data_IF_554175829274
#
_entry.id   IF_554175829274
#
_cell.length_a   1.000
_cell.length_b   1.000
_cell.length_c   1.000
_cell.angle_alpha   90.00
_cell.angle_beta   90.00
_cell.angle_gamma   90.00
#
_symmetry.space_group_name_H-M   'P 1'
#
loop_
_entity.id
_entity.type
_entity.pdbx_description
1 polymer ?
#
# COMPACT_ATOMS: atom_id res chain seq x y z
N UNK A 1 -7.32 15.40 -16.92
CA UNK A 1 -7.52 14.70 -15.89
C UNK A 1 -6.77 15.65 -14.60
N UNK A 2 -5.30 16.73 -14.83
CA UNK A 2 -5.02 17.08 -13.93
C UNK A 2 -5.49 18.10 -12.78
N UNK A 3 -7.11 18.76 -13.29
CA UNK A 3 -8.03 19.27 -11.63
C UNK A 3 -8.20 18.35 -10.62
N UNK A 4 -8.25 17.06 -11.28
CA UNK A 4 -8.52 15.76 -10.54
C UNK A 4 -7.79 15.37 -9.33
N UNK A 5 -6.38 15.33 -10.09
CA UNK A 5 -4.95 15.50 -9.74
C UNK A 5 -4.37 16.18 -8.57
N UNK A 6 -4.57 17.44 -9.07
CA UNK A 6 -4.16 18.66 -7.91
C UNK A 6 -5.31 18.78 -6.58
N UNK A 7 -6.58 18.34 -6.83
CA UNK A 7 -7.67 18.46 -6.07
C UNK A 7 -7.31 17.71 -5.03
N UNK A 8 -6.87 16.28 -5.39
CA UNK A 8 -6.71 15.28 -4.37
C UNK A 8 -4.99 15.01 -3.68
N UNK A 9 -4.68 15.91 -4.51
CA UNK A 9 -2.70 16.27 -3.73
C UNK A 9 -2.88 16.86 -3.13
N UNK A 10 -3.77 18.45 -2.95
CA UNK A 10 -4.00 19.43 -2.25
C UNK A 10 -4.89 19.38 -1.12
N UNK A 11 -6.15 18.65 -1.35
CA UNK A 11 -6.71 18.58 -0.39
C UNK A 11 -6.66 18.33 0.94
N UNK A 12 -6.69 18.57 2.37
CA UNK A 12 -7.21 17.95 3.49
C UNK A 12 -6.12 18.64 4.80
N UNK A 13 -5.66 18.13 6.06
CA UNK A 13 -5.38 19.15 6.49
C UNK A 13 -3.72 18.17 7.20
N UNK A 14 -3.89 17.22 7.11
CA UNK A 14 -2.73 16.39 6.88
C UNK A 14 -1.51 17.45 5.65
N UNK A 15 -0.58 17.44 6.28
CA UNK A 15 0.62 18.68 5.82
C UNK A 15 2.63 17.82 6.15
N UNK A 16 2.70 17.78 4.63
CA UNK A 16 3.95 17.17 4.67
C UNK A 16 4.30 17.68 3.03
N UNK A 17 5.28 18.83 3.14
CA UNK A 17 5.69 19.47 1.80
C UNK A 17 6.75 18.78 1.12
N UNK A 18 7.57 17.64 2.32
CA UNK A 18 8.11 16.82 1.42
C UNK A 18 8.13 16.18 0.13
N UNK A 19 9.08 16.67 -0.65
CA UNK A 19 8.97 15.38 -1.84
C UNK A 19 10.25 14.51 -2.23
N UNK A 20 9.83 13.54 -3.33
CA UNK A 20 10.38 12.22 -3.13
C UNK A 20 10.28 12.39 -4.70
N UNK A 21 11.59 11.91 -5.26
CA UNK A 21 11.98 11.92 -6.76
C UNK A 21 11.23 9.78 -6.75
N UNK A 22 10.79 10.01 -8.05
CA UNK A 22 10.43 8.61 -8.70
C UNK A 22 10.99 8.99 -9.58
N UNK A 23 11.63 7.97 -10.45
CA UNK A 23 11.74 8.34 -11.59
C UNK A 23 12.82 8.94 -12.52
N UNK A 24 13.49 9.90 -11.82
CA UNK A 24 13.90 11.06 -12.06
C UNK A 24 12.53 12.64 -12.07
N UNK A 25 11.27 12.63 -11.27
CA UNK A 25 10.20 12.93 -11.29
C UNK A 25 9.65 13.25 -9.75
N UNK A 26 9.75 14.80 -9.20
CA UNK A 26 9.42 14.71 -7.87
C UNK A 26 7.57 14.65 -7.95
N UNK A 27 7.53 14.09 -6.57
CA UNK A 27 6.21 13.77 -6.17
C UNK A 27 6.29 14.39 -4.70
N UNK A 28 4.86 14.92 -4.70
CA UNK A 28 4.55 15.50 -3.39
C UNK A 28 4.01 13.84 -2.49
N UNK A 29 4.32 14.09 -0.86
CA UNK A 29 4.09 12.60 -0.16
C UNK A 29 2.57 12.37 -0.56
N UNK A 30 1.54 13.50 -0.26
CA UNK A 30 0.40 13.21 -0.86
C UNK A 30 -0.11 12.36 -2.23
N UNK A 31 0.82 12.91 -3.31
CA UNK A 31 0.71 11.95 -4.32
C UNK A 31 0.82 10.59 -3.97
N UNK A 32 2.04 10.10 -3.46
CA UNK A 32 2.22 8.89 -3.01
C UNK A 32 1.30 7.79 -2.22
N UNK A 33 1.17 9.02 -1.06
CA UNK A 33 0.14 8.10 -0.52
C UNK A 33 -1.44 8.24 -0.42
N UNK A 34 -2.02 9.01 -1.63
CA UNK A 34 -3.11 9.18 -1.58
C UNK A 34 -3.54 9.53 -3.09
N UNK A 35 -3.11 10.42 -3.78
CA UNK A 35 -3.61 10.64 -5.04
C UNK A 35 -3.20 8.94 -5.87
N UNK A 36 -2.04 8.99 -6.42
CA UNK A 36 -1.71 7.38 -6.86
C UNK A 36 -2.43 5.76 -6.07
N UNK A 37 -2.19 5.44 -4.92
CA UNK A 37 -2.60 4.53 -4.43
C UNK A 37 -4.37 4.49 -5.00
N UNK A 38 -5.39 5.56 -4.67
CA UNK A 38 -6.85 5.25 -4.99
C UNK A 38 -6.63 5.94 -6.29
N UNK A 39 -5.42 5.96 -7.20
CA UNK A 39 -6.14 6.22 -9.00
C UNK A 39 -5.53 4.78 -9.07
N UNK A 40 -5.02 3.98 -8.68
CA UNK A 40 -4.78 2.54 -9.12
C UNK A 40 -5.42 1.31 -8.44
N UNK A 41 -5.97 1.84 -7.39
CA UNK A 41 -6.99 1.00 -6.35
C UNK A 41 -5.75 0.14 -5.49
N UNK A 42 -4.79 0.84 -4.83
CA UNK A 42 -3.72 -0.03 -4.08
C UNK A 42 -4.38 0.38 -2.58
N UNK A 43 -4.06 -0.69 -1.91
CA UNK A 43 -4.64 -0.95 -0.39
C UNK A 43 -2.80 -0.46 0.51
N UNK A 44 -3.55 0.67 1.34
CA UNK A 44 -2.19 1.49 1.79
C UNK A 44 -2.24 0.70 3.22
N UNK A 45 -0.79 0.43 4.06
CA UNK A 45 -0.44 0.35 5.55
C UNK A 45 0.54 1.69 6.17
N UNK A 46 -0.12 2.31 6.68
CA UNK A 46 0.73 3.45 7.04
C UNK A 46 1.56 3.18 8.56
N UNK A 47 2.47 2.46 9.02
CA UNK A 47 3.10 2.43 10.21
C UNK A 47 4.14 3.25 10.31
N UNK A 48 4.69 2.74 11.28
CA UNK A 48 5.73 3.81 12.06
C UNK A 48 4.98 4.65 13.86
N UNK A 49 6.08 5.30 14.29
CA UNK A 49 5.78 5.69 15.25
C UNK A 49 4.16 6.69 15.71
N UNK A 50 3.95 7.10 17.22
CA UNK A 50 3.01 7.86 17.37
C UNK A 50 2.92 8.94 17.24
N UNK A 51 2.22 9.74 16.50
CA UNK A 51 2.52 11.74 16.15
C UNK A 51 2.59 11.76 15.32
N UNK A 52 2.83 10.77 14.39
CA UNK A 52 3.38 11.25 12.99
C UNK A 52 2.20 11.19 11.82
N UNK A 53 0.81 11.87 12.02
CA UNK A 53 -0.28 11.98 11.23
C UNK A 53 -1.10 11.13 10.68
N UNK A 54 -0.46 9.76 11.16
CA UNK A 54 -1.30 8.64 10.33
C UNK A 54 -3.02 8.70 10.98
N UNK A 55 -3.18 9.35 11.63
CA UNK A 55 -4.80 9.34 11.99
C UNK A 55 -5.40 10.62 11.21
N UNK A 56 -4.53 11.77 10.90
CA UNK A 56 -4.79 12.96 10.17
C UNK A 56 -5.04 12.59 9.11
N UNK A 57 -4.13 11.41 8.17
CA UNK A 57 -4.58 11.12 6.94
C UNK A 57 -5.57 10.26 6.45
N UNK A 58 -5.39 9.40 7.35
CA UNK A 58 -6.96 9.02 7.41
C UNK A 58 -8.18 9.62 7.48
N UNK A 59 -8.44 10.88 8.63
CA UNK A 59 -9.40 11.55 8.02
C UNK A 59 -9.75 11.86 7.26
N UNK A 60 -8.60 12.80 6.77
CA UNK A 60 -8.45 13.64 5.01
C UNK A 60 -8.95 12.74 4.58
N UNK A 61 -8.85 11.07 4.18
CA UNK A 61 -9.36 9.92 3.56
C UNK A 61 -10.73 9.68 3.28
N UNK A 62 -11.22 9.95 4.97
CA UNK A 62 -12.46 9.56 4.89
C UNK A 62 -13.82 10.60 4.64
N UNK A 63 -12.75 11.82 4.21
CA UNK A 63 -13.29 13.15 4.02
C UNK A 63 -13.64 13.10 2.04
N UNK A 64 -12.54 12.45 1.61
CA UNK A 64 -12.82 12.32 -0.04
C UNK A 64 -14.00 11.09 -0.07
N UNK A 65 -14.04 10.08 0.70
CA UNK A 65 -15.20 9.07 -0.07
C UNK A 65 -16.81 9.79 0.78
N UNK A 66 -16.72 10.95 1.71
CA UNK A 66 -18.17 11.21 2.07
C UNK A 66 -18.36 10.47 2.95
N UNK A 67 -20.00 9.49 2.65
CA UNK A 67 -20.43 8.91 3.53
C UNK A 67 -20.39 7.11 2.75
N UNK A 68 -19.45 7.01 2.19
CA UNK A 68 -18.67 5.79 1.29
C UNK A 68 -17.59 5.18 1.86
N UNK A 69 -17.57 5.53 3.23
CA UNK A 69 -16.49 4.66 3.98
C UNK A 69 -16.70 3.65 5.04
N UNK A 70 -16.06 2.87 5.74
CA UNK A 70 -16.30 2.14 6.56
C UNK A 70 -14.54 2.18 7.72
N UNK A 71 -15.11 3.32 8.97
CA UNK A 71 -13.72 3.41 9.77
C UNK A 71 -13.99 2.50 10.77
N UNK A 72 -12.81 1.68 11.05
CA UNK A 72 -12.62 0.87 12.62
C UNK A 72 -11.44 1.01 13.29
N UNK A 73 -11.39 0.85 14.31
CA UNK A 73 -10.53 1.12 15.25
C UNK A 73 -9.67 -0.10 15.79
N UNK A 74 -8.81 -0.67 15.34
CA UNK A 74 -8.52 -2.20 15.64
C UNK A 74 -7.89 -2.13 17.43
N UNK A 75 -8.23 -3.32 17.97
CA UNK A 75 -8.18 -3.49 18.94
C UNK A 75 -8.74 -5.24 19.02
N UNK A 76 -7.90 -5.89 20.28
CA UNK A 76 -7.82 -7.03 21.00
C UNK A 76 -9.59 -8.05 20.59
N UNK A 77 -10.16 -7.03 21.43
CA UNK A 77 -11.46 -7.24 21.46
C UNK A 77 -13.08 -7.49 20.41
N UNK A 78 -12.46 -6.64 18.91
CA UNK A 78 -12.67 -6.85 17.72
C UNK A 78 -13.59 -7.25 17.89
N UNK A 79 -15.12 -7.21 17.71
CA UNK A 79 -16.17 -8.64 17.16
C UNK A 79 -16.48 -8.37 15.49
N UNK A 80 -16.23 -9.12 14.76
CA UNK A 80 -16.57 -8.93 12.87
C UNK A 80 -17.95 -8.58 12.76
N UNK A 81 -18.98 -8.55 13.47
CA UNK A 81 -20.24 -8.31 13.88
C UNK A 81 -20.59 -6.66 13.64
N UNK A 82 -19.69 -6.40 14.79
CA UNK A 82 -19.57 -4.54 14.45
C UNK A 82 -19.29 -3.84 13.26
N UNK A 83 -18.36 -4.41 12.32
CA UNK A 83 -18.82 -4.29 10.69
C UNK A 83 -19.79 -4.47 10.03
N UNK A 84 -20.40 -5.37 10.25
CA UNK A 84 -21.54 -5.91 9.91
C UNK A 84 -22.68 -5.38 9.98
N UNK A 85 -22.54 -4.94 10.87
CA UNK A 85 -23.60 -3.40 11.46
C UNK A 85 -23.03 -2.13 10.52
N UNK A 86 -22.39 -1.69 10.98
CA UNK A 86 -21.81 -1.12 9.97
C UNK A 86 -22.37 -0.73 8.13
N UNK A 87 -22.50 -2.11 7.45
CA UNK A 87 -22.50 -2.39 6.67
C UNK A 87 -24.55 -2.93 6.68
N UNK A 88 -25.25 -2.57 7.45
CA UNK A 88 -26.40 -3.01 8.23
C UNK A 88 -26.77 -3.96 7.42
N UNK A 89 -26.22 -5.64 7.98
CA UNK A 89 -26.36 -6.89 7.09
C UNK A 89 -26.82 -7.62 8.09
N UNK A 90 -27.48 -6.55 8.94
CA UNK A 90 -28.08 -7.58 10.18
C UNK A 90 -29.79 -7.92 9.34
N UNK A 91 -30.35 -7.36 8.40
CA UNK A 91 -31.71 -7.61 8.12
C UNK A 91 -31.73 -8.39 6.31
N UNK A 92 -30.02 -8.76 5.82
CA UNK A 92 -30.43 -9.51 4.49
C UNK A 92 -31.30 -10.60 4.23
N UNK A 93 -31.52 -11.49 5.57
CA UNK A 93 -32.11 -12.64 5.29
C UNK A 93 -33.98 -11.91 5.62
N UNK A 94 -33.87 -10.94 5.95
CA UNK A 94 -35.79 -10.07 6.60
C UNK A 94 -36.31 -9.19 5.67
N UNK A 95 -35.64 -9.09 4.10
CA UNK A 95 -35.93 -8.01 3.49
C UNK A 95 -37.03 -8.58 3.33
N UNK A 96 -38.20 -7.62 3.07
CA UNK A 96 -39.77 -7.49 2.21
C UNK A 96 -40.12 -6.55 1.23
N UNK A 97 -39.41 -5.80 1.40
CA UNK A 97 -39.23 -4.78 0.39
C UNK A 97 -38.24 -3.95 -0.76
N UNK A 98 -38.66 -3.57 -1.89
CA UNK A 98 -37.67 -3.17 -2.58
C UNK A 98 -36.76 -1.90 -2.32
N UNK A 99 -37.30 -1.30 -1.47
CA UNK A 99 -36.50 -0.13 -1.03
C UNK A 99 -35.32 -0.33 0.29
N UNK A 100 -35.85 -1.16 1.09
CA UNK A 100 -34.82 -2.23 2.07
C UNK A 100 -33.87 -3.01 1.58
N UNK A 101 -34.16 -3.31 0.11
CA UNK A 101 -32.81 -4.22 -1.10
C UNK A 101 -31.88 -3.07 -1.46
N UNK A 102 -32.11 -1.22 -1.67
CA UNK A 102 -31.82 -1.00 -1.77
C UNK A 102 -31.21 0.14 -1.00
N UNK A 103 -31.31 0.35 0.49
CA UNK A 103 -30.93 0.57 1.25
C UNK A 103 -29.77 -0.45 2.01
N UNK A 104 -29.87 -1.98 1.65
CA UNK A 104 -28.79 -2.50 2.25
C UNK A 104 -28.00 -2.91 1.17
N UNK A 105 -28.41 -2.86 -0.28
CA UNK A 105 -27.04 -2.59 -1.46
C UNK A 105 -26.61 -1.70 -1.11
N UNK A 106 -26.82 -0.15 -0.97
CA UNK A 106 -25.89 0.97 -0.63
C UNK A 106 -24.92 0.85 0.68
N UNK A 107 -25.17 -0.03 1.68
CA UNK A 107 -24.60 0.01 2.76
C UNK A 107 -23.46 -1.05 2.76
N UNK A 108 -23.90 -1.83 1.23
CA UNK A 108 -22.41 -2.98 1.05
C UNK A 108 -21.49 -2.56 -0.07
N UNK A 109 -21.71 -0.64 -0.21
CA UNK A 109 -21.11 -0.50 -1.81
C UNK A 109 -20.00 0.63 -1.26
N UNK A 110 -19.37 0.48 -0.26
CA UNK A 110 -18.74 1.09 1.16
C UNK A 110 -17.47 0.90 -0.10
N UNK A 111 -16.84 2.16 -0.81
CA UNK A 111 -15.63 1.69 -1.30
C UNK A 111 -14.09 1.89 -0.59
N UNK A 112 -14.07 2.52 0.60
CA UNK A 112 -12.93 2.98 1.47
C UNK A 112 -13.33 2.04 3.02
N UNK A 113 -12.33 1.11 3.37
CA UNK A 113 -11.86 0.67 4.68
C UNK A 113 -10.86 0.80 5.30
N UNK A 114 -11.01 1.44 6.16
CA UNK A 114 -10.18 2.57 6.98
C UNK A 114 -9.68 1.40 8.47
N UNK A 115 -9.03 1.15 8.98
CA UNK A 115 -8.79 1.03 10.26
C UNK A 115 -7.69 1.19 10.68
N UNK A 116 -7.67 1.65 11.68
CA UNK A 116 -6.84 2.68 12.42
C UNK A 116 -5.74 1.35 14.11
N UNK A 117 -4.75 1.58 13.79
CA UNK A 117 -4.12 0.46 14.50
C UNK A 117 -4.45 -0.96 14.19
N UNK A 118 -4.57 -1.36 13.04
CA UNK A 118 -4.55 -2.79 12.73
C UNK A 118 -3.85 -3.80 13.53
N UNK A 119 -2.61 -3.28 13.87
CA UNK A 119 -1.69 -4.42 14.40
C UNK A 119 -2.43 -4.11 15.91
N UNK A 120 -3.03 -3.69 16.60
CA UNK A 120 -3.37 -3.95 17.83
C UNK A 120 -4.63 -5.00 17.73
N UNK A 121 -4.72 -5.82 16.52
CA UNK A 121 -6.03 -7.25 16.35
C UNK A 121 -5.29 -7.87 16.66
N UNK A 122 -6.00 -8.86 16.97
CA UNK A 122 -5.30 -10.65 16.74
C UNK A 122 -4.82 -10.95 15.28
N UNK A 123 -4.25 -11.80 15.00
CA UNK A 123 -4.48 -12.44 13.34
C UNK A 123 -5.56 -12.64 12.59
N UNK A 124 -6.81 -13.67 12.90
CA UNK A 124 -7.64 -13.87 12.93
C UNK A 124 -8.60 -12.80 12.88
N UNK A 125 -8.67 -11.77 13.53
CA UNK A 125 -9.29 -10.30 13.09
C UNK A 125 -8.77 -9.27 11.73
N UNK A 126 -7.36 -9.54 11.73
CA UNK A 126 -6.94 -8.88 11.01
C UNK A 126 -7.12 -9.82 9.25
N UNK A 127 -7.45 -11.08 9.39
CA UNK A 127 -7.71 -11.87 8.19
C UNK A 127 -9.10 -11.26 7.76
N UNK A 128 -10.03 -10.90 8.57
CA UNK A 128 -11.88 -10.40 8.20
C UNK A 128 -11.20 -8.87 7.44
N UNK A 129 -10.49 -8.00 8.15
CA UNK A 129 -10.52 -6.62 7.32
C UNK A 129 -9.17 -6.90 6.50
N UNK A 130 -8.59 -7.83 5.93
CA UNK A 130 -8.21 -8.03 4.68
C UNK A 130 -9.24 -8.69 3.87
N UNK A 131 -10.08 -9.77 4.34
CA UNK A 131 -11.33 -9.52 3.03
C UNK A 131 -11.95 -8.39 2.79
N UNK A 132 -12.80 -7.36 3.66
CA UNK A 132 -12.41 -6.27 3.27
C UNK A 132 -11.57 -5.33 2.21
N UNK A 133 -10.70 -5.51 2.58
CA UNK A 133 -9.48 -4.88 1.68
C UNK A 133 -9.41 -5.51 0.35
N UNK A 134 -9.59 -6.63 -0.02
CA UNK A 134 -9.97 -7.50 -1.06
C UNK A 134 -11.25 -7.70 -1.98
N UNK A 135 -11.91 -6.44 -1.61
CA UNK A 135 -13.34 -6.30 -2.02
C UNK A 135 -14.69 -7.46 -1.63
N UNK A 136 -14.22 -8.44 -0.58
CA UNK A 136 -15.41 -9.64 -0.90
C UNK A 136 -15.46 -9.47 0.92
N UNK A 137 -16.93 -9.71 0.74
CA UNK A 137 -17.34 -10.35 2.34
C UNK A 137 -17.70 -11.82 2.34
N UNK A 138 -16.79 -12.29 3.20
CA UNK A 138 -18.02 -14.05 3.32
C UNK A 138 -18.68 -13.70 4.72
N UNK A 139 -20.68 -14.08 3.94
CA UNK A 139 -21.32 -14.42 4.55
C UNK A 139 -22.32 -15.53 4.45
N UNK A 140 -21.92 -16.41 5.55
CA UNK A 140 -23.21 -17.58 5.98
C UNK A 140 -22.51 -18.68 4.37
N UNK A 141 -21.61 -18.32 3.90
CA UNK A 141 -21.05 -19.39 2.87
C UNK A 141 -20.87 -18.66 1.97
N UNK A 142 -21.88 -17.67 1.80
CA UNK A 142 -21.72 -16.84 0.41
C UNK A 142 -20.85 -15.40 0.38
N UNK A 143 -19.99 -15.70 -1.07
CA UNK A 143 -18.99 -14.19 -1.22
C UNK A 143 -20.31 -13.25 -1.85
N UNK A 144 -19.94 -11.77 -0.95
CA UNK A 144 -20.55 -10.57 -1.16
C UNK A 144 -19.51 -9.67 -1.97
N UNK A 145 -19.61 -9.11 -3.33
CA UNK A 145 -18.74 -8.22 -3.71
C UNK A 145 -19.14 -6.80 -2.94
N UNK A 146 -18.00 -6.40 -2.21
CA UNK A 146 -17.99 -4.52 -1.90
C UNK A 146 -17.44 -3.58 -2.69
N UNK A 147 -17.52 -2.30 -2.31
CA UNK A 147 -17.57 -1.47 -3.09
C UNK A 147 -18.99 -0.95 -5.22
N UNK A 148 -18.45 0.21 -4.88
CA UNK A 148 -19.61 0.47 -5.40
C UNK A 148 -18.53 0.64 -7.23
N UNK A 149 -18.95 0.05 -8.71
CA UNK A 149 -18.59 0.38 -9.87
C UNK A 149 -16.80 -0.68 -9.70
N UNK A 150 -17.23 -1.71 -9.09
CA UNK A 150 -16.26 -2.92 -8.44
C UNK A 150 -14.62 -1.78 -8.24
N UNK A 151 -14.91 -0.96 -7.45
CA UNK A 151 -13.53 0.18 -6.93
C UNK A 151 -14.01 -0.07 -5.44
N UNK A 152 -12.76 -0.57 -5.09
CA UNK A 152 -13.14 -0.52 -3.01
C UNK A 152 -11.06 -0.49 -3.39
N UNK A 153 -11.06 0.11 -1.87
CA UNK A 153 -9.74 0.24 -1.42
C UNK A 153 -9.15 0.32 0.26
N UNK A 154 -8.53 -0.82 0.84
CA UNK A 154 -8.67 -0.59 2.25
C UNK A 154 -7.22 0.32 2.81
N UNK A 155 -7.46 0.66 4.04
CA UNK A 155 -6.32 1.70 4.34
C UNK A 155 -6.10 1.14 5.96
N UNK A 156 -4.96 1.17 6.11
CA UNK A 156 -4.68 0.86 7.75
C UNK A 156 -3.10 1.65 8.08
N UNK A 157 -3.25 1.82 9.69
CA UNK A 157 -2.54 2.37 10.26
C UNK A 157 -2.59 1.56 11.47
N UNK A 158 -0.84 1.47 11.33
CA UNK A 158 -0.55 0.61 12.87
C UNK A 158 1.03 0.90 13.33
N UNK A 159 1.31 1.09 14.54
CA UNK A 159 2.62 1.34 15.32
C UNK A 159 4.19 -0.03 14.98
N UNK A 160 4.64 0.57 14.71
CA UNK A 160 5.83 -0.52 14.65
C UNK A 160 7.27 -0.20 15.88
N UNK A 161 7.45 -1.03 15.96
CA UNK A 161 8.53 -0.85 16.91
C UNK A 161 9.41 -1.63 17.79
N UNK A 162 10.50 -2.36 17.72
CA UNK A 162 10.96 -3.71 18.58
C UNK A 162 10.82 -3.45 20.62
N UNK A 163 9.56 -4.38 20.34
CA UNK A 163 9.57 -3.73 21.60
C UNK A 163 8.95 -2.56 22.66
N UNK A 164 8.90 -1.68 21.70
CA UNK A 164 8.25 -0.36 22.17
C UNK A 164 6.90 -0.06 22.49
N UNK A 165 6.01 -1.28 21.56
CA UNK A 165 4.78 -1.18 22.06
C UNK A 165 4.04 -2.47 22.85
N UNK A 166 3.01 -2.67 23.49
CA UNK A 166 2.47 -3.54 24.10
C UNK A 166 1.24 -4.12 23.26
N UNK A 167 1.02 -5.43 23.33
CA UNK A 167 -0.10 -5.41 22.69
C UNK A 167 -0.29 -5.65 21.12
N UNK A 168 0.85 -5.55 20.47
CA UNK A 168 0.82 -5.08 19.15
C UNK A 168 1.28 -6.78 18.80
N UNK A 169 0.20 -7.19 17.59
CA UNK A 169 0.47 -8.50 16.64
C UNK A 169 1.29 -8.59 15.41
N UNK A 170 2.13 -9.32 15.04
CA UNK A 170 2.61 -9.39 13.81
C UNK A 170 2.17 -9.81 12.63
N UNK A 171 2.13 -9.62 11.65
CA UNK A 171 1.23 -9.66 10.82
C UNK A 171 2.22 -10.70 8.97
N UNK A 172 1.82 -11.65 9.06
CA UNK A 172 2.69 -12.49 8.50
C UNK A 172 2.40 -11.96 7.17
N UNK A 173 3.44 -12.95 6.23
CA UNK A 173 3.88 -11.74 4.80
C UNK A 173 2.61 -12.33 4.10
N UNK A 174 1.92 -13.35 3.70
CA UNK A 174 0.33 -13.73 3.05
C UNK A 174 -0.24 -12.48 3.43
N UNK A 175 -0.47 -12.23 4.72
CA UNK A 175 -1.00 -10.71 4.96
C UNK A 175 -0.77 -9.83 5.04
N UNK A 176 0.49 -9.36 5.06
CA UNK A 176 1.42 -7.92 4.37
C UNK A 176 1.10 -8.09 2.44
N UNK A 177 1.56 -9.23 1.69
CA UNK A 177 0.79 -8.67 0.72
C UNK A 177 -0.49 -8.40 0.19
N UNK A 178 -1.38 -8.23 0.65
CA UNK A 178 -2.84 -7.47 0.65
C UNK A 178 -3.01 -6.21 1.08
N UNK A 179 -1.58 -5.88 1.89
CA UNK A 179 -1.35 -4.16 2.20
C UNK A 179 -0.06 -4.10 0.84
N UNK A 180 -1.02 -3.42 -0.51
CA UNK A 180 0.00 -3.41 -1.44
C UNK A 180 1.10 -2.64 -1.19
N UNK A 181 1.23 -1.18 -0.46
CA UNK A 181 1.96 -0.58 -0.10
C UNK A 181 1.87 -0.31 1.23
N UNK A 182 3.05 -0.24 1.70
CA UNK A 182 3.29 -0.70 3.58
C UNK A 182 4.84 0.34 3.39
N UNK A 183 4.26 2.16 4.09
CA UNK A 183 5.32 2.86 4.29
C UNK A 183 5.41 3.18 5.79
N UNK A 184 6.72 3.37 6.17
CA UNK A 184 6.72 3.76 7.68
C UNK A 184 7.26 5.19 7.78
N UNK A 185 6.32 6.09 8.38
CA UNK A 185 6.00 7.42 7.72
C UNK A 185 6.96 8.13 9.16
N UNK A 186 7.70 7.69 10.26
CA UNK A 186 8.67 7.92 10.71
C UNK A 186 10.06 8.14 10.28
N UNK A 187 10.12 7.43 8.66
CA UNK A 187 11.02 7.14 8.49
C UNK A 187 12.09 8.88 8.03
N UNK A 188 13.35 9.16 8.29
CA UNK A 188 13.81 9.88 7.61
C UNK A 188 13.69 10.75 6.13
N UNK A 189 13.44 9.70 5.53
CA UNK A 189 12.89 10.05 4.04
C UNK A 189 11.53 10.15 3.57
N UNK A 190 10.77 10.07 4.61
CA UNK A 190 9.11 10.50 4.65
C UNK A 190 8.45 11.70 6.25
N UNK A 191 9.46 11.56 6.93
CA UNK A 191 8.52 12.49 7.96
C UNK A 191 8.77 13.95 7.12
N UNK A 192 7.65 14.91 7.93
CA UNK A 192 7.64 16.25 7.78
C UNK A 192 8.67 16.96 7.77
N UNK A 193 8.82 18.48 6.87
CA UNK A 193 9.95 19.21 6.85
C UNK A 193 9.96 20.19 8.27
N UNK A 194 10.76 20.82 8.18
CA UNK A 194 10.88 21.60 9.75
C UNK A 194 9.90 22.56 9.60
N UNK A 195 10.09 23.32 8.23
CA UNK A 195 8.41 24.07 8.18
C UNK A 195 7.27 23.41 8.06
N UNK A 196 6.95 22.60 7.99
CA UNK A 196 6.05 22.10 8.38
C UNK A 196 5.54 21.72 9.72
N UNK A 197 6.16 21.52 10.71
CA UNK A 197 6.42 21.03 11.79
C UNK A 197 5.82 22.70 12.48
N UNK A 198 6.34 24.11 12.18
CA UNK A 198 6.52 25.18 12.58
C UNK A 198 4.83 25.64 12.31
N UNK A 199 5.16 25.35 11.25
CA UNK A 199 3.52 25.30 10.96
C UNK A 199 2.16 24.18 11.56
N UNK A 200 2.54 23.47 12.21
CA UNK A 200 1.86 22.37 12.57
C UNK A 200 1.28 23.02 14.26
N UNK A 201 2.89 23.40 14.32
CA UNK A 201 2.74 23.20 16.01
C UNK A 201 2.61 24.98 16.09
N UNK A 202 2.22 25.97 14.88
CA UNK A 202 2.08 27.32 14.88
C UNK A 202 0.06 27.25 14.66
N UNK A 203 -0.73 26.39 14.02
CA UNK A 203 -1.36 26.81 13.85
C UNK A 203 -2.39 25.94 14.57
N UNK A 204 -2.35 24.87 15.53
CA UNK A 204 -3.10 23.82 16.12
C UNK A 204 -2.85 24.11 17.56
N UNK A 205 -3.79 24.28 18.63
CA UNK A 205 -3.56 24.17 20.68
C UNK A 205 -4.50 23.02 20.37
N UNK A 206 -4.99 22.10 19.86
CA UNK A 206 -5.80 20.79 20.28
C UNK A 206 -5.00 20.03 19.70
N UNK A 207 -4.42 19.02 20.21
CA UNK A 207 -3.56 18.01 19.95
C UNK A 207 -4.29 16.24 19.21
N UNK A 208 -6.04 16.92 19.13
CA UNK A 208 -6.28 15.69 18.86
C UNK A 208 -6.53 16.07 16.80
N UNK A 209 -6.80 14.91 16.41
CA UNK A 209 -6.93 14.90 14.92
C UNK A 209 -8.45 15.94 14.45
N UNK A 210 -7.89 16.60 13.10
CA UNK A 210 -9.24 16.95 12.72
C UNK A 210 -10.40 16.21 12.51
N UNK A 211 -11.43 15.82 12.64
CA UNK A 211 -12.70 15.15 12.04
C UNK A 211 -12.75 15.73 10.63
N UNK A 212 -13.28 14.08 9.80
CA UNK A 212 -12.91 14.18 8.20
C UNK A 212 -13.95 14.96 7.68
N UNK A 213 -13.48 15.84 6.72
CA UNK A 213 -14.29 17.11 6.47
C UNK A 213 -15.39 16.52 5.14
N UNK A 214 -16.67 16.08 5.00
CA UNK A 214 -17.65 15.88 4.09
C UNK A 214 -17.63 16.24 2.91
N UNK A 215 -17.49 17.64 2.75
CA UNK A 215 -17.61 18.80 2.03
C UNK A 215 -16.61 18.41 0.81
N UNK A 216 -15.25 17.82 1.14
CA UNK A 216 -14.04 17.49 0.49
C UNK A 216 -14.62 15.96 -0.26
N UNK A 217 -15.87 15.81 -0.59
CA UNK A 217 -16.20 14.36 -1.29
C UNK A 217 -15.42 14.52 -2.80
N UNK A 218 -14.60 13.80 -3.12
CA UNK A 218 -14.03 13.40 -4.23
C UNK A 218 -14.21 11.99 -4.96
N UNK A 219 -15.43 11.35 -4.70
CA UNK A 219 -15.50 9.76 -5.00
C UNK A 219 -15.43 9.64 -6.25
N UNK A 220 -16.33 10.45 -6.80
CA UNK A 220 -16.69 10.56 -8.50
C UNK A 220 -14.94 10.83 -9.24
N UNK A 221 -14.57 12.04 -8.63
CA UNK A 221 -13.00 12.03 -9.13
C UNK A 221 -12.11 10.94 -9.03
N UNK A 222 -11.85 10.63 -8.07
CA UNK A 222 -11.49 8.94 -7.58
C UNK A 222 -11.78 8.08 -8.90
N UNK A 223 -12.86 7.74 -8.86
CA UNK A 223 -13.44 7.01 -9.69
C UNK A 223 -13.31 7.21 -11.36
N UNK A 224 -13.03 8.54 -11.69
CA UNK A 224 -13.01 8.71 -13.43
C UNK A 224 -11.33 8.64 -12.99
N UNK A 225 -10.29 8.72 -12.01
CA UNK A 225 -8.77 8.58 -12.49
C UNK A 225 -8.84 6.89 -12.60
N UNK A 226 -9.51 6.69 -11.53
CA UNK A 226 -9.23 4.89 -11.43
C UNK A 226 -9.51 4.59 -12.94
N UNK A 227 -10.76 4.74 -13.42
CA UNK A 227 -11.32 4.42 -15.27
C UNK A 227 -10.29 4.52 -15.65
N UNK A 228 -9.52 5.58 -16.08
CA UNK A 228 -8.46 6.06 -17.09
C UNK A 228 -7.15 5.20 -16.40
N UNK A 229 -7.18 4.77 -15.06
CA UNK A 229 -5.64 3.91 -14.78
C UNK A 229 -5.67 2.57 -15.13
N UNK A 230 -7.33 1.71 -15.36
CA UNK A 230 -7.67 0.73 -15.95
C UNK A 230 -7.71 0.77 -17.85
N UNK A 231 -7.97 1.60 -18.16
CA UNK A 231 -7.95 1.85 -20.20
C UNK A 231 -6.54 2.28 -20.60
N UNK A 232 -5.60 2.18 -19.08
CA UNK A 232 -4.31 2.62 -19.98
C UNK A 232 -3.45 1.19 -20.44
N UNK A 233 -2.90 1.09 -21.66
CA UNK A 233 -1.95 0.08 -22.01
C UNK A 233 -0.84 -0.15 -21.30
N UNK A 234 -0.52 -1.32 -21.25
CA UNK A 234 0.38 -2.20 -19.65
C UNK A 234 1.91 -2.15 -20.99
N UNK A 235 2.64 -0.86 -20.94
CA UNK A 235 4.19 -1.38 -21.11
C UNK A 235 4.47 -2.65 -21.18
N UNK A 236 5.28 -2.95 -22.51
CA UNK A 236 5.24 -4.77 -22.77
C UNK A 236 6.51 -4.60 -21.58
N UNK A 237 7.60 -4.03 -21.02
CA UNK A 237 8.54 -3.79 -20.24
C UNK A 237 8.25 -4.22 -18.87
N UNK A 238 6.84 -4.26 -18.31
CA UNK A 238 7.01 -4.27 -17.45
C UNK A 238 6.40 -5.45 -17.10
N UNK A 239 5.69 -6.42 -17.68
CA UNK A 239 5.43 -7.59 -17.90
C UNK A 239 7.00 -8.64 -18.10
N UNK A 240 8.23 -7.89 -18.40
CA UNK A 240 8.99 -8.36 -18.52
C UNK A 240 9.94 -8.30 -17.08
N UNK A 241 9.59 -7.02 -16.63
CA UNK A 241 10.53 -6.87 -14.72
C UNK A 241 9.75 -7.79 -13.89
N UNK A 242 8.30 -7.46 -13.82
CA UNK A 242 7.50 -8.80 -13.07
C UNK A 242 8.36 -10.01 -13.26
N UNK A 243 9.08 -10.74 -14.54
CA UNK A 243 8.78 -12.15 -14.32
C UNK A 243 10.40 -12.27 -13.45
N UNK A 244 10.86 -11.21 -13.53
CA UNK A 244 12.65 -10.56 -13.36
C UNK A 244 12.29 -11.15 -11.82
N UNK A 245 11.40 -10.06 -10.87
CA UNK A 245 10.99 -10.08 -9.71
C UNK A 245 10.51 -11.33 -8.94
N UNK A 246 9.58 -12.15 -10.29
CA UNK A 246 8.85 -12.82 -9.31
C UNK A 246 9.47 -14.14 -9.62
N UNK A 247 10.25 -14.37 -10.43
CA UNK A 247 11.42 -15.70 -11.19
C UNK A 247 12.36 -15.57 -11.18
N UNK A 248 13.15 -14.43 -11.07
CA UNK A 248 14.24 -14.33 -11.84
C UNK A 248 15.13 -14.50 -10.24
N UNK A 249 14.49 -13.31 -9.71
CA UNK A 249 14.90 -13.63 -7.61
C UNK A 249 14.60 -14.92 -7.15
N UNK A 250 13.87 -15.83 -7.99
CA UNK A 250 13.60 -17.04 -6.89
C UNK A 250 14.91 -17.77 -7.52
N UNK A 251 15.44 -17.97 -8.60
CA UNK A 251 16.46 -18.37 -9.22
C UNK A 251 17.66 -18.85 -7.88
N UNK A 252 18.31 -20.23 -7.88
CA UNK A 252 19.19 -20.82 -7.20
C UNK A 252 19.86 -21.25 -7.53
N UNK A 253 20.94 -21.44 -8.31
CA UNK A 253 22.29 -22.93 -9.20
C UNK A 253 22.25 -24.12 -7.97
N UNK A 254 22.52 -23.27 -6.96
CA UNK A 254 22.77 -25.20 -6.09
C UNK A 254 21.74 -26.02 -5.30
N UNK A 255 20.35 -25.46 -5.43
CA UNK A 255 19.10 -26.37 -5.08
C UNK A 255 18.52 -27.21 -6.30
N UNK A 256 18.06 -27.84 -5.67
CA UNK A 256 17.35 -29.34 -6.18
C UNK A 256 16.28 -28.82 -7.14
N UNK A 257 15.73 -27.62 -7.75
CA UNK A 257 15.02 -27.26 -8.44
C UNK A 257 15.78 -25.86 -9.03
N UNK A 258 16.99 -25.13 -8.68
CA UNK A 258 16.65 -24.09 -8.70
C UNK A 258 16.25 -23.00 -8.29
N UNK A 259 15.50 -22.97 -7.11
CA UNK A 259 14.46 -22.29 -6.38
C UNK A 259 14.84 -22.31 -5.49
N UNK A 260 14.96 -20.73 -4.91
CA UNK A 260 14.56 -20.44 -3.13
C UNK A 260 13.53 -20.89 -2.42
N UNK A 261 12.17 -21.11 -3.42
CA UNK A 261 10.91 -21.52 -2.87
C UNK A 261 10.96 -23.34 -2.72
N UNK A 262 11.80 -23.99 -3.73
CA UNK A 262 12.23 -25.45 -2.91
C UNK A 262 12.94 -25.62 -1.80
N UNK A 263 13.15 -24.65 -1.41
CA UNK A 263 13.65 -25.15 0.29
C UNK A 263 12.90 -25.14 1.11
N UNK A 264 13.06 -26.11 1.86
CA UNK A 264 11.68 -26.78 3.11
C UNK A 264 12.52 -26.10 4.54
N UNK A 265 13.94 -25.36 4.23
CA UNK A 265 14.43 -25.06 5.69
C UNK A 265 14.34 -23.51 5.56
N UNK A 266 14.73 -22.88 6.99
CA UNK A 266 14.41 -21.77 6.97
C UNK A 266 15.40 -20.79 6.17
N UNK A 267 15.06 -20.21 5.18
CA UNK A 267 15.93 -19.05 3.98
C UNK A 267 16.34 -17.97 5.04
N UNK A 268 17.36 -17.31 5.45
CA UNK A 268 18.66 -17.41 3.78
C UNK A 268 19.23 -18.92 4.95
N UNK A 269 19.11 -19.79 6.12
CA UNK A 269 20.02 -20.38 6.76
C UNK A 269 20.15 -21.62 5.88
N UNK A 270 20.45 -21.90 4.78
CA UNK A 270 20.93 -22.86 3.73
C UNK A 270 22.40 -22.88 3.59
N UNK A 271 23.46 -23.87 3.57
CA UNK A 271 24.78 -24.04 3.27
C UNK A 271 24.95 -23.67 1.75
N UNK A 272 24.02 -23.80 1.18
CA UNK A 272 24.62 -23.33 -0.57
C UNK A 272 23.98 -22.33 -1.13
N UNK A 273 23.51 -21.31 0.05
CA UNK A 273 23.51 -19.82 -0.33
C UNK A 273 24.77 -19.20 0.20
N UNK A 274 25.22 -18.29 -0.94
CA UNK A 274 26.56 -17.45 -0.89
C UNK A 274 26.19 -16.83 0.07
N UNK A 275 26.31 -16.33 1.26
CA UNK A 275 25.81 -15.33 2.47
C UNK A 275 25.99 -13.58 1.55
N UNK A 276 27.09 -13.41 0.78
CA UNK A 276 27.82 -12.47 0.36
C UNK A 276 26.77 -11.85 -0.83
N UNK A 277 25.89 -12.19 -1.38
CA UNK A 277 24.85 -12.18 -2.84
C UNK A 277 23.71 -11.68 -2.47
N UNK A 278 23.11 -11.38 -3.41
CA UNK A 278 21.37 -10.53 -3.27
C UNK A 278 20.46 -11.94 -3.26
N UNK A 279 20.97 -13.20 -3.56
CA UNK A 279 20.80 -14.39 -3.21
C UNK A 279 19.91 -14.79 -1.65
N UNK A 280 20.65 -14.20 -0.49
CA UNK A 280 20.81 -14.31 0.59
C UNK A 280 19.72 -13.08 1.10
N UNK A 281 19.63 -12.01 0.11
CA UNK A 281 19.45 -10.98 0.95
C UNK A 281 17.52 -10.53 0.87
N UNK A 282 16.91 -11.47 -0.38
CA UNK A 282 16.01 -10.95 -0.61
C UNK A 282 15.16 -12.06 -1.54
N UNK A 283 14.24 -12.68 -1.00
CA UNK A 283 13.11 -13.59 -1.66
C UNK A 283 12.80 -12.86 -2.75
N UNK A 284 12.09 -13.71 -3.93
CA UNK A 284 11.50 -13.67 -4.89
C UNK A 284 10.21 -12.89 -4.90
N UNK A 285 9.45 -11.79 -5.19
CA UNK A 285 8.37 -11.23 -4.98
C UNK A 285 7.19 -12.17 -5.25
N UNK A 286 6.03 -11.71 -4.87
CA UNK A 286 4.71 -12.31 -4.91
C UNK A 286 4.20 -11.78 -6.41
N UNK A 287 3.10 -12.21 -6.78
CA UNK A 287 2.59 -11.96 -7.88
C UNK A 287 1.95 -10.67 -7.71
N UNK A 288 1.07 -10.77 -6.34
CA UNK A 288 0.56 -9.73 -5.61
C UNK A 288 1.44 -8.15 -5.41
N UNK A 289 2.60 -8.40 -5.12
CA UNK A 289 3.38 -7.24 -4.71
C UNK A 289 4.08 -6.82 -5.95
N UNK A 290 4.44 -7.83 -7.15
CA UNK A 290 4.55 -7.08 -8.59
C UNK A 290 3.83 -6.26 -9.44
N UNK A 291 2.26 -6.49 -8.77
CA UNK A 291 1.01 -5.90 -9.71
C UNK A 291 0.87 -4.39 -8.85
N UNK A 292 1.10 -4.77 -7.93
CA UNK A 292 1.01 -2.94 -6.82
C UNK A 292 2.01 -2.09 -7.28
N UNK A 293 3.20 -3.03 -7.92
CA UNK A 293 4.85 -2.32 -8.40
C UNK A 293 4.12 -1.19 -9.45
N UNK A 294 3.37 -2.50 -10.31
CA UNK A 294 3.51 -1.92 -11.71
C UNK A 294 2.22 -0.78 -11.20
N UNK A 295 1.11 -1.55 -10.25
CA UNK A 295 -0.21 -0.27 -10.18
C UNK A 295 0.17 1.21 -10.34
N UNK A 296 1.01 1.10 -9.06
CA UNK A 296 2.02 2.49 -8.33
C UNK A 296 2.28 3.06 -9.33
N UNK A 297 3.59 2.19 -9.98
CA UNK A 297 4.47 3.32 -11.14
C UNK A 297 3.21 3.62 -12.33
N UNK A 298 2.25 3.28 -12.87
CA UNK A 298 1.33 3.48 -13.79
C UNK A 298 0.60 4.36 -13.53
N UNK A 299 0.54 4.74 -12.05
CA UNK A 299 -0.67 5.55 -11.77
C UNK A 299 0.11 6.83 -11.25
N UNK A 300 2.03 6.62 -11.02
CA UNK A 300 2.18 8.07 -10.96
C UNK A 300 3.07 8.66 -12.10
N UNK A 301 3.27 8.05 -13.32
CA UNK A 301 3.04 8.05 -14.45
C UNK A 301 2.01 9.17 -15.26
N UNK A 302 0.91 8.36 -14.84
CA UNK A 302 -0.47 8.92 -15.25
C UNK A 302 -0.72 10.77 -14.53
N UNK A 303 -0.02 10.55 -12.74
CA UNK A 303 0.21 12.18 -12.72
C UNK A 303 1.28 13.02 -13.07
N UNK A 304 2.29 12.22 -13.62
CA UNK A 304 3.07 13.45 -14.27
C UNK A 304 3.03 13.62 -15.68
N UNK A 305 2.52 12.79 -16.26
CA UNK A 305 1.84 12.99 -17.76
C UNK A 305 0.95 14.48 -17.79
N UNK A 306 -0.42 14.19 -16.26
CA UNK A 306 -1.04 15.43 -16.27
C UNK A 306 -0.42 16.72 -15.89
N UNK A 307 0.72 16.64 -15.27
CA UNK A 307 1.65 17.38 -14.78
C UNK A 307 2.36 18.39 -15.90
N UNK A 308 2.68 17.87 -17.01
CA UNK A 308 3.30 17.61 -17.90
C UNK A 308 4.69 17.42 -18.43
N UNK A 309 5.04 16.67 -17.64
CA UNK A 309 6.31 15.72 -18.05
C UNK A 309 5.98 14.69 -18.97
N UNK A 310 7.22 15.08 -20.40
CA UNK A 310 6.85 14.57 -21.33
C UNK A 310 8.17 12.81 -21.18
N UNK A 311 8.22 11.99 -21.81
CA UNK A 311 8.98 10.58 -22.32
C UNK A 311 9.91 10.43 -20.66
N UNK A 312 8.94 10.17 -19.91
CA UNK A 312 8.65 9.36 -18.48
C UNK A 312 9.91 8.00 -18.94
N UNK A 313 10.13 7.49 -17.99
CA UNK A 313 10.95 6.01 -18.03
C UNK A 313 10.63 5.23 -16.77
N UNK A 314 10.00 4.35 -17.78
CA UNK A 314 8.79 3.24 -17.00
C UNK A 314 9.98 2.37 -16.51
N UNK A 315 10.63 2.18 -16.89
CA UNK A 315 11.96 1.37 -15.85
C UNK A 315 12.26 2.01 -14.93
N UNK A 316 12.67 2.95 -14.85
CA UNK A 316 12.93 3.53 -13.46
C UNK A 316 11.85 3.91 -12.43
N UNK A 317 11.19 4.48 -13.28
CA UNK A 317 9.49 4.25 -12.36
C UNK A 317 9.19 3.19 -11.36
N UNK A 318 9.16 2.29 -12.10
CA UNK A 318 8.82 0.92 -11.48
C UNK A 318 9.99 0.52 -10.75
N UNK A 319 11.32 0.52 -10.53
CA UNK A 319 12.14 0.30 -9.91
C UNK A 319 12.31 1.24 -8.79
N UNK A 320 11.89 2.67 -8.69
CA UNK A 320 11.77 3.60 -7.65
C UNK A 320 10.62 3.18 -6.56
N UNK A 321 9.44 2.60 -7.50
CA UNK A 321 8.01 2.44 -6.82
C UNK A 321 8.06 1.27 -6.15
N UNK A 322 9.19 0.12 -6.27
CA UNK A 322 9.22 -1.12 -5.66
C UNK A 322 9.68 -0.62 -4.31
N UNK A 323 10.42 0.54 -3.69
CA UNK A 323 10.23 1.29 -2.39
C UNK A 323 9.41 1.34 -1.73
N UNK A 324 8.44 1.22 -2.08
CA UNK A 324 6.79 1.48 -1.40
C UNK A 324 6.28 0.45 -1.12
N UNK A 325 6.71 -0.44 -2.18
CA UNK A 325 5.21 -2.16 -1.99
C UNK A 325 6.19 -3.22 -1.59
N UNK A 326 7.78 -3.04 -1.33
CA UNK A 326 8.49 -4.31 -1.13
C UNK A 326 9.50 -4.01 0.17
N UNK A 327 9.89 -2.97 1.26
CA UNK A 327 10.62 -3.23 1.95
C UNK A 327 10.18 -4.22 3.60
N UNK A 328 8.55 -3.50 3.84
CA UNK A 328 7.93 -3.92 4.40
C UNK A 328 7.17 -5.42 4.46
N UNK A 329 6.82 -5.83 2.82
CA UNK A 329 6.59 -6.81 2.56
C UNK A 329 6.65 -8.20 3.15
N UNK A 330 8.09 -8.03 3.48
CA UNK A 330 8.79 -9.27 4.50
C UNK A 330 9.41 -10.55 3.46
N UNK A 331 10.28 -9.72 2.61
CA UNK A 331 11.09 -10.28 1.40
C UNK A 331 12.19 -10.24 1.94
N UNK A 332 12.69 -9.22 2.85
CA UNK A 332 13.87 -8.71 3.03
C UNK A 332 14.25 -10.44 4.41
N UNK A 333 15.74 -10.50 4.25
CA UNK A 333 15.93 -11.31 4.96
C UNK A 333 16.17 -10.75 6.26
N UNK A 334 15.61 -10.91 7.44
CA UNK A 334 15.40 -10.68 8.82
C UNK A 334 17.04 -10.34 9.41
N UNK A 335 18.21 -11.50 9.40
CA UNK A 335 19.04 -11.43 9.61
C UNK A 335 19.80 -9.97 8.67
N UNK A 336 19.80 -10.06 7.41
CA UNK A 336 20.80 -9.08 6.42
C UNK A 336 19.94 -7.81 6.93
N UNK A 337 18.98 -7.43 7.74
CA UNK A 337 18.04 -6.25 8.45
C UNK A 337 19.15 -5.80 9.21
N UNK A 338 19.27 -6.68 10.62
CA UNK A 338 19.44 -6.38 11.56
C UNK A 338 20.86 -6.55 11.71
N UNK A 339 22.27 -7.01 11.26
CA UNK A 339 23.50 -7.36 11.31
C UNK A 339 24.29 -6.30 10.53
N UNK A 340 23.73 -6.28 8.94
CA UNK A 340 24.71 -5.38 8.35
C UNK A 340 23.83 -4.05 8.15
N UNK A 341 22.48 -3.76 8.18
CA UNK A 341 22.18 -2.59 8.47
C UNK A 341 21.53 -1.94 9.72
N UNK A 342 21.77 -2.34 10.46
CA UNK A 342 21.18 -1.82 11.73
C UNK A 342 20.01 -1.69 12.08
N UNK A 343 19.22 -2.60 11.66
CA UNK A 343 17.39 -2.53 11.61
C UNK A 343 16.90 -1.74 10.71
N UNK A 344 17.62 -1.05 9.90
CA UNK A 344 17.13 -0.35 8.77
C UNK A 344 16.51 -0.98 7.38
N UNK A 345 15.09 -0.94 7.25
CA UNK A 345 14.30 -2.01 6.16
C UNK A 345 14.85 -1.16 5.15
N UNK A 346 14.57 0.02 4.61
CA UNK A 346 15.15 0.69 3.44
C UNK A 346 16.59 1.16 3.05
N UNK A 347 17.20 1.53 3.77
CA UNK A 347 19.09 1.18 3.81
C UNK A 347 19.52 -0.44 3.30
N UNK A 348 18.51 -1.62 4.11
CA UNK A 348 18.81 -3.19 3.46
C UNK A 348 18.34 -3.24 1.94
N UNK A 349 16.99 -2.48 1.67
CA UNK A 349 16.23 -2.45 0.19
C UNK A 349 17.02 -1.57 -0.84
N UNK A 350 17.39 -0.45 -0.47
CA UNK A 350 18.49 0.60 -1.18
C UNK A 350 19.46 -0.20 -1.81
N UNK A 351 20.20 -1.11 -1.12
CA UNK A 351 21.44 -2.01 -1.07
C UNK A 351 21.13 -2.62 -2.12
N UNK A 352 20.35 -3.63 -1.58
CA UNK A 352 19.82 -5.20 -3.05
C UNK A 352 19.36 -4.51 -4.00
N UNK A 353 18.62 -3.38 -3.97
CA UNK A 353 18.02 -2.36 -5.74
C UNK A 353 19.08 -1.79 -6.34
N UNK A 354 20.15 -1.05 -5.41
CA UNK A 354 21.66 -0.90 -6.18
C UNK A 354 22.15 -1.68 -7.32
N UNK A 355 22.41 -3.07 -7.13
CA UNK A 355 23.16 -3.85 -7.77
C UNK A 355 21.76 -4.88 -8.68
N UNK A 356 20.52 -4.77 -8.98
CA UNK A 356 19.53 -5.38 -9.08
C UNK A 356 19.53 -3.81 -10.49
N UNK A 357 19.16 -2.76 -10.32
CA UNK A 357 19.33 -1.69 -10.92
C UNK A 357 20.29 -1.32 -12.28
N UNK A 358 21.79 -1.67 -11.70
CA UNK A 358 22.90 -1.49 -12.50
C UNK A 358 22.37 -2.86 -13.68
N UNK A 359 22.08 -3.83 -13.11
CA UNK A 359 21.78 -5.02 -14.35
C UNK A 359 20.68 -4.97 -14.60
N UNK A 360 20.11 -4.50 -14.75
CA UNK A 360 18.62 -4.02 -15.47
C UNK A 360 18.98 -2.86 -16.10
N UNK A 361 19.56 -1.92 -16.29
CA UNK A 361 19.91 -0.74 -16.85
C UNK A 361 21.14 -1.23 -18.35
N UNK A 362 21.99 -1.94 -17.85
CA UNK A 362 22.96 -2.76 -18.55
C UNK A 362 22.02 -3.44 -19.77
N UNK A 363 21.21 -4.23 -19.27
CA UNK A 363 20.56 -5.26 -20.18
C UNK A 363 19.16 -4.14 -20.99
N UNK A 364 18.78 -3.36 -20.24
CA UNK A 364 17.68 -2.63 -20.88
C UNK A 364 17.58 -2.45 -22.39
N UNK A 365 19.39 -1.86 -22.98
CA UNK A 365 19.02 -2.01 -24.21
C UNK A 365 18.98 -3.04 -25.27
N UNK A 366 19.47 -4.49 -24.48
CA UNK A 366 18.65 -5.59 -25.17
C UNK A 366 17.60 -5.78 -25.12
N UNK A 367 17.00 -5.71 -23.90
CA UNK A 367 15.01 -5.89 -24.11
C UNK A 367 14.68 -5.11 -24.74
N UNK A 368 14.84 -3.90 -25.61
CA UNK A 368 13.88 -2.63 -25.99
C UNK A 368 14.18 -3.15 -27.52
N UNK A 369 15.28 -4.00 -28.06
CA UNK A 369 15.31 -4.54 -29.07
C UNK A 369 14.76 -6.14 -29.47
N UNK A 370 14.98 -6.66 -28.93
CA UNK A 370 14.31 -7.89 -28.85
C UNK A 370 13.00 -7.97 -28.83
#
# INVERSE_FOLDING_TARGET
MRNKIDKLSEQGSYRNSRTVDIGGIPYSMRDILITAPLTSGLNVYLVGATGEGKTQLANDLAGYFGDSYCYNEGRPDFEPSEILKQLNLGNIGKVASTRDLVELTENVRKNLYYVDELNRCPPIVMNYFFNFFDGKLVHNGEVFRLGKNDYVVGYASGNIGDGAYVGISDTDRALKDRMHIIIKLDDPDYITTEEDDVHIFGSKKDPRATLPDKSKDSLDDILVLHQAFKDRELPSILPVLGVYFHKGLDYLENTRRHSKRAIDQLWPNVNEIRQDTDESKIMPLSKRAVLASIGLSQALEIIAEERGYENIDTTSMFLDALRFTVPYSGVLAKQYIHSEKDGDVYAAFDDVMQAIRRDINDKKKEIETA
#
